data_IF_368539021913
#
_entry.id   IF_368539021913
#
_cell.length_a   1.000
_cell.length_b   1.000
_cell.length_c   1.000
_cell.angle_alpha   90.00
_cell.angle_beta   90.00
_cell.angle_gamma   90.00
#
_symmetry.space_group_name_H-M   'P 1'
#
loop_
_entity.id
_entity.type
_entity.pdbx_description
1 polymer ?
#
# COMPACT_ATOMS: atom_id res chain seq x y z
N UNK A 1 9.56 43.38 17.46
CA UNK A 1 10.01 42.21 16.65
C UNK A 1 8.97 41.12 16.23
N UNK A 2 8.80 40.90 14.92
CA UNK A 2 7.34 40.40 14.15
C UNK A 2 7.65 39.15 14.61
N UNK A 3 6.07 38.43 15.05
CA UNK A 3 6.05 36.82 15.06
C UNK A 3 5.33 36.97 13.90
N UNK A 4 6.26 36.08 12.66
CA UNK A 4 5.55 36.01 11.44
C UNK A 4 5.27 34.53 11.80
N UNK A 5 4.04 34.52 12.45
CA UNK A 5 3.18 33.26 11.76
C UNK A 5 3.32 33.30 10.11
N UNK A 6 4.35 32.39 10.14
CA UNK A 6 4.23 31.63 8.84
C UNK A 6 2.71 30.89 8.18
N UNK A 7 2.20 31.38 7.86
CA UNK A 7 0.38 30.99 7.15
C UNK A 7 1.11 29.60 6.40
N UNK A 8 0.90 28.31 6.79
CA UNK A 8 0.98 27.37 6.43
C UNK A 8 0.22 27.26 4.30
N UNK A 9 1.06 27.85 3.65
CA UNK A 9 0.58 28.18 2.28
C UNK A 9 -0.19 26.93 2.04
N UNK A 10 -1.55 26.65 1.96
CA UNK A 10 -2.77 25.23 1.41
C UNK A 10 -2.56 24.84 0.34
N UNK A 11 -1.85 23.40 0.52
CA UNK A 11 -2.32 22.96 -0.43
C UNK A 11 -3.42 22.94 -1.24
N UNK A 12 -3.52 23.34 -2.17
CA UNK A 12 -5.03 23.43 -3.43
C UNK A 12 -5.32 22.25 -4.26
N UNK A 13 -4.40 21.86 -4.55
CA UNK A 13 -4.43 20.74 -5.99
C UNK A 13 -3.26 19.30 -5.48
N UNK A 14 -3.81 18.04 -6.19
CA UNK A 14 -3.09 16.77 -5.62
C UNK A 14 -2.61 16.06 -7.13
N UNK A 15 -1.31 15.87 -7.21
CA UNK A 15 -0.78 15.54 -8.56
C UNK A 15 -0.48 14.12 -7.73
N UNK A 16 -1.03 12.59 -8.66
CA UNK A 16 -1.07 11.69 -8.01
C UNK A 16 -0.35 10.64 -9.74
N UNK A 17 0.91 9.70 -9.40
CA UNK A 17 1.16 9.08 -10.01
C UNK A 17 0.11 7.63 -10.03
N UNK A 18 0.78 6.50 -11.30
CA UNK A 18 -0.47 5.83 -11.13
C UNK A 18 -0.16 4.11 -11.17
N UNK A 19 1.08 3.78 -11.82
CA UNK A 19 1.84 2.62 -11.25
C UNK A 19 2.63 2.37 -10.38
N UNK A 20 2.25 1.29 -9.26
CA UNK A 20 3.02 0.97 -8.15
C UNK A 20 2.20 1.91 -6.99
N UNK A 21 1.29 3.58 -7.47
CA UNK A 21 0.89 4.03 -6.54
C UNK A 21 -0.56 3.83 -6.24
N UNK A 22 -1.31 3.98 -7.31
CA UNK A 22 -2.76 3.92 -7.30
C UNK A 22 -3.49 2.32 -7.53
N UNK A 23 -2.27 1.69 -8.52
CA UNK A 23 -2.60 0.56 -8.60
C UNK A 23 -1.42 -0.47 -8.74
N UNK A 24 -1.84 -1.74 -8.41
CA UNK A 24 -0.70 -2.91 -8.66
C UNK A 24 0.06 -3.39 -9.74
N UNK A 25 0.88 -2.43 -10.56
CA UNK A 25 1.41 -3.02 -11.55
C UNK A 25 3.14 -3.88 -11.58
N UNK A 26 3.40 -3.28 -10.40
CA UNK A 26 4.43 -4.25 -9.91
C UNK A 26 4.78 -5.56 -10.26
N UNK A 27 3.50 -5.72 -9.43
CA UNK A 27 2.84 -7.24 -9.02
C UNK A 27 3.06 -8.03 -10.26
N UNK A 28 2.04 -7.48 -11.20
CA UNK A 28 1.90 -8.20 -12.58
C UNK A 28 2.59 -8.27 -13.22
N UNK A 29 3.12 -7.36 -13.13
CA UNK A 29 4.86 -7.21 -14.04
C UNK A 29 5.88 -8.42 -13.57
N UNK A 30 5.86 -8.76 -12.58
CA UNK A 30 6.85 -9.74 -11.68
C UNK A 30 6.13 -11.19 -12.12
N UNK A 31 4.97 -10.99 -12.16
CA UNK A 31 4.46 -12.43 -12.57
C UNK A 31 4.23 -13.03 -13.58
N UNK A 32 4.28 -12.18 -14.74
CA UNK A 32 4.77 -12.23 -16.19
C UNK A 32 5.87 -12.07 -16.32
N UNK A 33 7.15 -11.48 -15.95
CA UNK A 33 8.56 -12.19 -15.77
C UNK A 33 9.00 -12.73 -15.54
N UNK A 34 8.26 -13.79 -14.13
CA UNK A 34 8.19 -14.66 -13.69
C UNK A 34 8.59 -16.28 -15.01
N UNK A 35 7.15 -16.22 -16.08
CA UNK A 35 7.16 -17.10 -16.35
C UNK A 35 7.33 -16.89 -18.09
N UNK A 36 8.15 -15.40 -18.32
CA UNK A 36 8.72 -15.10 -19.49
C UNK A 36 9.93 -15.57 -19.36
N UNK A 37 10.68 -15.23 -18.29
CA UNK A 37 12.29 -15.32 -18.40
C UNK A 37 12.83 -17.01 -18.14
N UNK A 38 11.90 -17.52 -17.91
CA UNK A 38 11.74 -19.01 -17.61
C UNK A 38 11.93 -20.07 -19.20
N UNK A 39 11.66 -18.67 -20.44
CA UNK A 39 12.00 -19.35 -21.73
C UNK A 39 13.51 -19.51 -22.22
N UNK A 40 14.13 -18.57 -21.36
CA UNK A 40 15.56 -18.08 -21.78
C UNK A 40 16.20 -18.73 -20.46
N UNK A 41 16.01 -19.72 -20.22
CA UNK A 41 16.66 -20.56 -18.64
C UNK A 41 16.87 -19.70 -17.66
N UNK A 42 16.42 -18.56 -17.21
CA UNK A 42 16.42 -16.92 -16.49
C UNK A 42 15.33 -17.59 -15.22
N UNK A 43 15.88 -16.87 -14.21
CA UNK A 43 14.71 -16.33 -13.06
C UNK A 43 14.57 -14.96 -12.62
N UNK A 44 13.28 -14.64 -12.53
CA UNK A 44 12.89 -13.68 -12.22
C UNK A 44 13.31 -13.59 -10.03
N UNK A 45 13.76 -12.35 -9.97
CA UNK A 45 14.09 -12.95 -8.39
C UNK A 45 13.98 -11.91 -7.98
N UNK A 46 13.46 -10.63 -8.09
CA UNK A 46 13.09 -9.57 -7.65
C UNK A 46 14.16 -8.32 -7.45
N UNK A 47 15.36 -8.58 -7.08
CA UNK A 47 16.39 -7.63 -7.09
C UNK A 47 16.38 -6.22 -8.07
N UNK A 48 16.42 -7.06 -9.12
CA UNK A 48 16.12 -5.42 -10.07
C UNK A 48 14.87 -5.24 -10.15
N UNK A 49 14.13 -5.02 -9.27
CA UNK A 49 12.63 -4.84 -9.52
C UNK A 49 12.54 -3.17 -8.90
N UNK A 50 13.71 -2.65 -8.19
CA UNK A 50 14.17 -1.81 -7.95
C UNK A 50 14.62 -0.60 -8.87
N UNK A 51 15.52 -0.93 -9.80
CA UNK A 51 15.58 -0.74 -10.81
C UNK A 51 14.85 -0.16 -12.40
N UNK A 52 13.86 -1.08 -12.18
CA UNK A 52 12.66 -0.74 -13.43
C UNK A 52 11.35 0.11 -12.65
N UNK A 53 11.20 0.24 -11.50
CA UNK A 53 10.30 1.07 -10.73
C UNK A 53 10.39 2.35 -11.41
N UNK A 54 9.18 3.09 -11.46
CA UNK A 54 8.67 4.34 -11.78
C UNK A 54 9.36 5.05 -13.56
N UNK A 55 10.45 3.76 -14.11
CA UNK A 55 11.01 4.04 -15.40
C UNK A 55 9.80 4.32 -16.61
N UNK A 56 10.26 4.76 -17.42
CA UNK A 56 9.35 4.55 -18.80
C UNK A 56 9.38 2.87 -19.57
N UNK A 57 8.37 2.52 -19.71
CA UNK A 57 8.26 1.24 -20.28
C UNK A 57 9.39 0.91 -21.17
N UNK A 58 10.39 1.68 -22.20
CA UNK A 58 11.02 1.39 -23.01
C UNK A 58 12.29 1.43 -22.03
N UNK A 59 12.77 1.84 -21.03
CA UNK A 59 13.69 2.05 -20.43
C UNK A 59 13.97 0.83 -19.22
N UNK A 60 12.77 0.21 -19.10
CA UNK A 60 12.03 -0.87 -17.83
C UNK A 60 12.66 -2.13 -18.87
N UNK A 61 11.97 -1.84 -20.25
CA UNK A 61 12.49 -3.18 -21.55
C UNK A 61 13.85 -3.35 -21.72
N UNK A 62 14.53 -2.38 -21.63
CA UNK A 62 16.20 -2.13 -22.31
C UNK A 62 17.05 -2.88 -20.76
N UNK A 63 16.56 -2.03 -19.58
CA UNK A 63 17.01 -2.64 -18.34
C UNK A 63 16.89 -4.40 -18.36
N UNK A 64 15.69 -4.67 -18.50
CA UNK A 64 15.35 -6.06 -18.48
C UNK A 64 16.35 -7.01 -19.54
N UNK A 65 16.43 -6.63 -20.52
CA UNK A 65 16.74 -6.89 -21.19
C UNK A 65 18.35 -7.63 -21.46
N UNK A 66 19.11 -6.22 -21.20
CA UNK A 66 20.70 -6.25 -20.40
C UNK A 66 20.48 -6.94 -19.45
N UNK A 67 19.98 -7.15 -18.13
CA UNK A 67 20.19 -7.65 -16.77
C UNK A 67 20.52 -8.77 -16.82
N UNK A 68 19.46 -9.48 -17.47
CA UNK A 68 19.43 -11.20 -17.84
C UNK A 68 19.90 -11.46 -18.74
N UNK A 69 20.78 -10.56 -19.87
CA UNK A 69 20.69 -10.87 -20.87
C UNK A 69 20.33 -11.86 -21.84
N UNK A 70 19.41 -11.35 -22.37
CA UNK A 70 18.16 -11.62 -23.32
C UNK A 70 19.34 -11.64 -24.76
N UNK A 71 18.77 -12.78 -25.16
CA UNK A 71 19.45 -12.88 -26.54
C UNK A 71 18.29 -12.00 -27.56
N UNK A 72 17.21 -11.32 -27.45
CA UNK A 72 16.21 -10.88 -28.10
C UNK A 72 16.77 -9.31 -28.07
N UNK A 73 16.13 -8.35 -29.44
CA UNK A 73 15.91 -6.67 -28.69
C UNK A 73 15.31 -6.25 -28.02
N UNK A 74 15.04 -5.31 -27.52
CA UNK A 74 13.91 -4.37 -26.80
C UNK A 74 12.86 -4.61 -27.01
N UNK A 75 13.23 -4.18 -28.77
CA UNK A 75 11.64 -3.91 -29.35
C UNK A 75 10.96 -5.16 -29.62
N UNK A 76 11.51 -6.70 -29.81
CA UNK A 76 11.50 -7.78 -29.42
C UNK A 76 10.85 -8.32 -28.89
N UNK A 77 11.39 -8.05 -27.53
CA UNK A 77 11.15 -8.16 -26.47
C UNK A 77 9.23 -7.62 -25.67
N UNK A 78 9.68 -6.27 -26.32
CA UNK A 78 8.18 -5.38 -25.82
C UNK A 78 6.98 -6.02 -26.68
N UNK A 79 7.24 -6.45 -27.95
CA UNK A 79 6.32 -7.27 -28.79
C UNK A 79 5.89 -8.44 -28.27
N UNK A 80 6.89 -9.05 -27.19
CA UNK A 80 6.39 -10.23 -26.74
C UNK A 80 5.49 -10.14 -25.53
N UNK A 81 6.10 -8.97 -25.02
CA UNK A 81 6.05 -8.94 -23.37
C UNK A 81 4.39 -8.23 -23.17
N UNK A 82 3.89 -7.19 -24.01
CA UNK A 82 2.98 -6.58 -24.26
C UNK A 82 1.63 -6.99 -24.31
N UNK A 83 1.47 -8.01 -25.47
CA UNK A 83 0.32 -8.73 -25.07
C UNK A 83 0.00 -9.46 -23.80
N UNK A 84 0.99 -9.92 -23.13
CA UNK A 84 1.09 -10.66 -21.99
C UNK A 84 0.52 -9.67 -20.90
N UNK A 85 1.15 -8.32 -20.60
CA UNK A 85 0.55 -7.27 -19.70
C UNK A 85 -0.89 -6.89 -20.18
N UNK A 86 -1.10 -6.24 -21.16
CA UNK A 86 -2.50 -6.37 -21.44
C UNK A 86 -3.54 -7.39 -21.10
N UNK A 87 -3.22 -8.33 -21.74
CA UNK A 87 -4.03 -9.46 -20.87
C UNK A 87 -4.34 -9.64 -19.70
N UNK A 88 -3.78 -9.24 -18.83
CA UNK A 88 -3.85 -8.77 -17.29
C UNK A 88 -4.45 -7.39 -16.75
N UNK A 89 -4.81 -6.70 -17.64
CA UNK A 89 -4.92 -5.16 -17.10
C UNK A 89 -6.52 -5.20 -16.62
N UNK A 90 -7.11 -5.82 -16.84
CA UNK A 90 -8.57 -6.09 -15.92
C UNK A 90 -8.63 -6.85 -14.68
N UNK A 91 -7.22 -7.19 -14.37
CA UNK A 91 -7.07 -8.12 -13.16
C UNK A 91 -5.99 -7.08 -12.17
N UNK A 92 -5.95 -6.23 -12.83
CA UNK A 92 -4.81 -5.13 -11.99
C UNK A 92 -5.98 -4.21 -11.18
N UNK A 93 -5.62 -4.83 -9.42
CA UNK A 93 -6.18 -4.51 -8.37
C UNK A 93 -5.74 -2.98 -7.93
N UNK A 94 -6.60 -2.14 -7.51
CA UNK A 94 -6.21 -0.97 -7.03
C UNK A 94 -5.69 -1.04 -5.86
N UNK A 95 -4.88 -0.18 -5.39
CA UNK A 95 -4.03 0.01 -4.25
C UNK A 95 -4.66 0.33 -2.89
N UNK A 96 -4.10 -0.80 -1.31
CA UNK A 96 -5.02 -0.02 -0.50
C UNK A 96 -5.54 1.42 -0.21
N UNK A 97 -6.15 1.68 -0.24
CA UNK A 97 -6.40 3.09 0.17
C UNK A 97 -6.73 3.69 -1.33
N UNK A 98 -6.40 3.66 -2.62
CA UNK A 98 -6.70 4.27 -3.46
C UNK A 98 -8.07 4.64 -3.66
N UNK A 99 -9.30 4.01 -3.83
CA UNK A 99 -10.34 4.14 -4.37
C UNK A 99 -11.06 5.27 -3.03
N UNK A 100 -10.63 4.71 -1.82
CA UNK A 100 -10.82 6.06 -1.06
C UNK A 100 -10.13 7.45 -0.90
N UNK A 101 -9.12 7.47 -1.54
CA UNK A 101 -8.40 8.86 -1.50
C UNK A 101 -8.96 9.67 -2.99
N UNK A 102 -9.15 8.88 -3.74
CA UNK A 102 -9.69 9.51 -4.97
C UNK A 102 -11.09 10.36 -5.16
N UNK A 103 -12.25 9.30 -4.52
CA UNK A 103 -12.83 9.63 -3.97
C UNK A 103 -13.56 10.33 -3.40
N UNK A 104 -13.12 10.74 -1.97
CA UNK A 104 -12.72 11.63 -0.96
C UNK A 104 -11.99 12.32 -1.58
N UNK A 105 -11.35 13.26 -2.39
CA UNK A 105 -10.35 14.07 -3.33
C UNK A 105 -11.95 14.71 -3.99
N UNK A 106 -12.29 14.15 -4.38
CA UNK A 106 -13.69 14.45 -5.79
C UNK A 106 -14.29 14.84 -4.87
N UNK A 107 -14.77 14.27 -3.99
CA UNK A 107 -16.28 14.87 -2.95
C UNK A 107 -16.34 16.00 -2.62
N UNK A 108 -14.81 16.38 -2.25
CA UNK A 108 -14.60 17.61 -1.73
C UNK A 108 -14.02 18.38 -2.83
N UNK A 109 -14.35 18.53 -4.09
CA UNK A 109 -13.88 19.65 -4.88
C UNK A 109 -12.68 20.33 -4.92
N UNK A 110 -11.50 18.84 -4.63
CA UNK A 110 -10.19 19.21 -4.34
C UNK A 110 -9.44 17.99 -6.08
N UNK A 111 -8.98 19.63 -6.83
CA UNK A 111 -8.82 19.44 -8.03
C UNK A 111 -7.49 18.10 -8.19
N UNK A 112 -7.58 16.87 -9.09
CA UNK A 112 -6.61 15.60 -9.05
C UNK A 112 -6.07 15.93 -10.30
N UNK A 113 -5.07 15.68 -10.82
CA UNK A 113 -4.01 14.84 -12.14
C UNK A 113 -3.50 13.79 -11.73
N UNK A 114 -3.62 13.10 -12.63
CA UNK A 114 -2.92 11.32 -12.50
C UNK A 114 -1.86 12.15 -13.39
N UNK A 115 -0.31 11.96 -13.49
CA UNK A 115 0.88 11.51 -14.15
C UNK A 115 1.75 10.80 -13.75
N UNK A 116 1.76 9.83 -14.88
CA UNK A 116 2.39 8.47 -14.93
C UNK A 116 3.51 8.48 -16.14
N UNK A 117 4.91 8.33 -16.34
CA UNK A 117 5.66 7.51 -17.00
C UNK A 117 5.64 6.64 -18.50
N UNK A 118 4.01 5.79 -18.32
CA UNK A 118 3.40 5.70 -19.00
C UNK A 118 3.01 6.65 -20.13
N UNK A 119 2.21 5.97 -21.23
CA UNK A 119 1.53 6.71 -22.50
C UNK A 119 0.31 7.08 -21.87
N UNK A 120 -0.44 7.94 -22.80
CA UNK A 120 -2.05 8.53 -22.23
C UNK A 120 -2.89 7.25 -22.49
N UNK A 121 -2.55 6.78 -23.78
CA UNK A 121 -3.26 5.49 -24.29
C UNK A 121 -3.25 4.53 -23.20
N UNK A 122 -2.41 4.27 -22.94
CA UNK A 122 -1.74 3.30 -21.81
C UNK A 122 -2.68 3.61 -20.45
N UNK A 123 -2.28 4.77 -19.95
CA UNK A 123 -3.25 5.27 -18.48
C UNK A 123 -4.54 5.17 -18.59
N UNK A 124 -5.49 5.47 -19.83
CA UNK A 124 -6.40 5.70 -19.78
C UNK A 124 -6.68 4.16 -20.53
N UNK A 125 -6.33 3.17 -20.67
CA UNK A 125 -6.62 2.12 -20.67
C UNK A 125 -6.41 1.17 -19.69
N UNK A 126 -5.84 1.70 -18.68
CA UNK A 126 -5.53 1.02 -17.41
C UNK A 126 -6.46 1.78 -16.40
N UNK A 127 -6.93 2.79 -16.64
CA UNK A 127 -7.99 2.95 -15.52
C UNK A 127 -9.43 2.94 -16.02
N UNK A 128 -9.30 2.35 -16.82
CA UNK A 128 -10.82 2.11 -17.87
C UNK A 128 -11.61 0.84 -17.26
N UNK A 129 -10.83 0.23 -16.27
CA UNK A 129 -10.91 -1.05 -15.64
C UNK A 129 -11.71 -0.83 -14.18
N UNK A 130 -11.26 0.45 -13.53
CA UNK A 130 -11.94 0.94 -12.85
C UNK A 130 -12.76 1.65 -12.56
N UNK A 131 -13.73 1.40 -12.09
CA UNK A 131 -15.31 2.49 -11.70
C UNK A 131 -15.21 3.47 -11.46
N UNK A 132 -15.39 4.75 -12.03
CA UNK A 132 -15.70 5.82 -11.43
C UNK A 132 -14.32 6.98 -11.63
N UNK A 133 -12.77 6.02 -12.17
CA UNK A 133 -11.97 7.06 -11.96
C UNK A 133 -11.87 7.84 -13.20
N UNK A 134 -12.18 7.40 -14.15
CA UNK A 134 -12.09 8.67 -15.32
C UNK A 134 -12.62 10.28 -14.92
N UNK A 135 -13.77 10.01 -13.96
CA UNK A 135 -14.51 11.20 -13.75
C UNK A 135 -13.93 11.55 -12.51
N UNK A 136 -12.77 11.42 -11.65
CA UNK A 136 -12.16 11.79 -10.33
C UNK A 136 -10.63 12.21 -10.97
N UNK A 137 -10.50 12.26 -11.97
CA UNK A 137 -9.44 13.11 -12.42
C UNK A 137 -9.71 14.23 -13.18
N UNK A 138 -9.60 15.31 -13.03
CA UNK A 138 -9.36 16.72 -14.07
C UNK A 138 -8.43 16.95 -15.15
N UNK A 139 -7.19 16.59 -14.57
CA UNK A 139 -5.92 16.56 -15.87
C UNK A 139 -5.50 15.06 -16.02
N UNK A 140 -5.00 14.16 -17.07
CA UNK A 140 -4.28 13.15 -16.88
C UNK A 140 -3.01 13.73 -17.68
N UNK A 141 -1.95 13.21 -17.59
CA UNK A 141 -0.80 13.65 -18.61
C UNK A 141 0.50 12.30 -18.10
N UNK A 142 0.58 11.59 -19.70
CA UNK A 142 1.51 10.61 -20.33
C UNK A 142 3.00 11.16 -20.21
N UNK A 143 3.65 10.05 -20.24
CA UNK A 143 5.36 10.30 -20.81
C UNK A 143 5.37 11.19 -22.29
N UNK A 144 4.30 10.88 -22.91
CA UNK A 144 4.47 10.90 -24.37
C UNK A 144 3.50 12.60 -24.59
N UNK A 145 3.47 13.57 -23.57
CA UNK A 145 2.63 14.63 -23.66
C UNK A 145 3.49 15.70 -22.95
N UNK A 146 5.19 15.23 -23.01
CA UNK A 146 6.36 15.69 -21.89
C UNK A 146 7.45 15.26 -23.08
N UNK A 147 8.46 16.41 -22.82
CA UNK A 147 9.60 16.27 -23.01
C UNK A 147 10.55 15.83 -22.70
N UNK A 148 10.60 15.23 -21.63
CA UNK A 148 11.03 14.10 -20.37
C UNK A 148 10.22 13.70 -19.20
N UNK A 149 10.46 12.38 -19.14
CA UNK A 149 9.39 11.92 -17.47
C UNK A 149 10.05 11.81 -17.13
N UNK A 150 9.52 11.44 -15.83
CA UNK A 150 10.57 11.34 -14.51
C UNK A 150 11.73 10.55 -14.25
N UNK A 151 12.77 11.11 -13.51
CA UNK A 151 12.75 12.08 -12.75
C UNK A 151 12.99 13.64 -13.34
N UNK A 152 12.37 13.90 -14.29
CA UNK A 152 12.52 15.43 -14.98
C UNK A 152 10.74 15.46 -14.30
N UNK A 153 11.30 17.33 -13.73
CA UNK A 153 9.90 17.79 -13.64
C UNK A 153 8.72 18.15 -14.24
N UNK A 154 9.32 17.71 -15.91
CA UNK A 154 8.32 18.75 -16.51
C UNK A 154 7.14 18.20 -16.36
N UNK A 155 6.70 16.16 -16.33
CA UNK A 155 5.08 16.07 -16.62
C UNK A 155 4.50 16.49 -15.16
N UNK A 156 5.10 17.34 -14.17
CA UNK A 156 4.06 17.75 -12.71
C UNK A 156 3.73 18.75 -13.06
N UNK A 157 5.20 19.64 -13.76
CA UNK A 157 4.64 20.88 -14.19
C UNK A 157 3.78 21.08 -15.21
N UNK A 158 3.76 20.29 -15.92
CA UNK A 158 2.69 20.16 -17.12
C UNK A 158 1.37 19.48 -16.76
N UNK A 159 0.96 18.77 -15.61
CA UNK A 159 -0.34 18.62 -14.81
C UNK A 159 -0.52 19.40 -13.66
N UNK A 160 0.26 20.19 -13.24
CA UNK A 160 -0.01 21.66 -12.22
C UNK A 160 0.03 23.19 -13.65
N UNK A 161 0.41 23.16 -14.40
CA UNK A 161 -0.43 24.08 -15.40
C UNK A 161 -1.42 24.20 -15.99
N UNK A 162 -1.53 22.59 -16.54
CA UNK A 162 -3.23 21.91 -16.97
C UNK A 162 -4.61 22.29 -16.06
N UNK A 163 -3.92 22.40 -14.64
CA UNK A 163 -5.08 22.25 -13.51
C UNK A 163 -5.04 23.88 -13.00
N UNK A 164 -4.22 25.03 -14.02
CA UNK A 164 -4.03 26.43 -13.38
C UNK A 164 -3.71 26.70 -12.25
N UNK A 165 -2.85 25.83 -11.73
CA UNK A 165 -1.75 25.91 -10.11
C UNK A 165 -0.48 26.36 -10.46
N UNK A 166 0.35 27.08 -9.07
CA UNK A 166 1.23 26.66 -9.05
C UNK A 166 1.71 25.81 -8.40
N UNK A 167 2.90 25.09 -8.64
CA UNK A 167 3.63 23.82 -8.67
C UNK A 167 3.87 23.91 -7.24
N UNK A 168 3.84 24.75 -5.99
CA UNK A 168 4.56 24.95 -4.84
C UNK A 168 3.19 24.50 -4.02
N UNK A 169 1.60 25.33 -4.97
CA UNK A 169 0.63 24.90 -4.14
C UNK A 169 0.19 23.16 -4.18
N UNK A 170 0.66 22.30 -4.70
CA UNK A 170 0.40 21.10 -5.13
C UNK A 170 1.18 19.99 -4.21
N UNK A 171 0.47 18.91 -3.99
CA UNK A 171 0.86 18.03 -3.16
C UNK A 171 1.33 16.42 -4.36
N UNK A 172 2.29 16.11 -4.59
CA UNK A 172 2.63 14.45 -5.16
C UNK A 172 2.39 13.83 -4.20
N UNK A 173 1.61 12.31 -4.98
CA UNK A 173 1.91 11.10 -4.10
C UNK A 173 2.83 10.35 -5.26
N UNK A 174 3.07 9.80 -4.94
CA UNK A 174 4.37 8.81 -5.97
C UNK A 174 5.01 7.68 -4.98
N UNK A 175 5.15 6.24 -5.45
CA UNK A 175 5.73 5.08 -5.28
C UNK A 175 7.73 5.02 -5.60
N UNK A 176 7.85 5.67 -6.51
CA UNK A 176 9.22 5.60 -6.90
C UNK A 176 10.06 6.72 -7.09
N UNK A 177 11.52 6.50 -6.56
CA UNK A 177 12.40 7.56 -7.04
C UNK A 177 12.76 8.41 -7.83
N UNK A 178 12.61 8.15 -8.71
CA UNK A 178 12.31 8.72 -10.04
C UNK A 178 11.01 10.01 -9.69
N UNK A 179 10.11 9.50 -9.16
CA UNK A 179 9.17 9.89 -9.20
C UNK A 179 8.87 11.15 -8.45
N UNK A 180 9.78 10.72 -6.79
CA UNK A 180 9.71 11.50 -6.30
C UNK A 180 10.88 12.46 -6.10
N UNK A 181 12.00 12.52 -7.09
CA UNK A 181 12.84 13.86 -7.79
C UNK A 181 12.32 14.48 -8.13
N UNK A 182 11.30 13.52 -9.45
CA UNK A 182 10.70 14.68 -10.45
C UNK A 182 9.49 15.63 -9.69
N UNK A 183 8.63 15.05 -8.14
CA UNK A 183 8.33 16.06 -8.13
C UNK A 183 8.76 17.09 -6.92
N UNK A 184 9.92 17.11 -6.46
CA UNK A 184 10.81 17.80 -5.83
C UNK A 184 11.07 18.83 -6.70
N UNK A 185 11.69 18.13 -7.70
CA UNK A 185 12.41 19.19 -8.85
C UNK A 185 11.63 20.23 -9.40
N UNK A 186 9.94 19.50 -9.79
CA UNK A 186 8.95 20.72 -9.92
C UNK A 186 8.55 21.95 -9.10
N UNK A 187 9.18 21.52 -7.37
CA UNK A 187 8.74 22.69 -6.57
C UNK A 187 7.79 22.36 -5.39
N UNK A 188 7.10 21.08 -5.95
CA UNK A 188 5.88 20.35 -5.01
C UNK A 188 6.46 19.98 -3.67
N UNK A 189 5.21 19.55 -2.89
CA UNK A 189 5.26 19.28 -2.22
C UNK A 189 5.04 17.21 -2.26
N UNK A 190 5.75 16.29 -1.78
CA UNK A 190 6.15 14.92 -2.27
C UNK A 190 6.06 14.29 -0.92
N UNK A 191 4.53 13.05 -1.08
CA UNK A 191 4.42 12.17 -0.21
C UNK A 191 4.74 11.17 -0.87
N UNK A 192 5.77 10.02 -0.43
CA UNK A 192 6.32 8.77 -1.17
C UNK A 192 5.24 7.69 -0.26
N UNK A 193 5.15 6.93 -1.23
CA UNK A 193 4.21 5.58 -0.59
C UNK A 193 5.27 3.94 -1.48
N UNK A 194 6.19 3.82 -1.26
CA UNK A 194 6.70 2.99 -1.57
C UNK A 194 6.35 1.75 -2.32
N UNK A 195 6.40 1.46 -3.19
CA UNK A 195 5.62 0.12 -3.50
C UNK A 195 6.81 -1.28 -3.38
N UNK A 196 7.81 -1.04 -2.76
CA UNK A 196 8.60 -2.27 -2.65
C UNK A 196 9.18 -1.46 -1.26
N UNK A 197 8.55 -2.67 0.09
CA UNK A 197 8.49 -2.72 1.00
C UNK A 197 10.11 -2.95 2.03
N UNK A 198 11.09 -2.32 3.55
CA UNK A 198 12.12 -1.87 3.45
C UNK A 198 12.95 -0.77 2.42
N UNK A 199 12.76 0.03 1.75
CA UNK A 199 13.03 0.58 1.01
C UNK A 199 12.64 2.49 1.21
N UNK A 200 12.23 2.51 2.68
CA UNK A 200 12.11 3.90 2.74
C UNK A 200 13.48 4.84 3.26
N UNK A 201 14.55 4.21 3.46
CA UNK A 201 15.92 4.95 3.34
C UNK A 201 16.06 5.51 1.71
N UNK A 202 15.42 5.19 0.70
CA UNK A 202 15.84 5.75 -0.75
C UNK A 202 14.80 7.09 -0.61
N UNK A 203 13.78 7.18 0.26
CA UNK A 203 13.19 8.46 -0.29
C UNK A 203 13.52 9.66 0.79
N UNK A 204 14.33 9.84 1.17
CA UNK A 204 14.81 10.44 1.87
C UNK A 204 14.53 12.51 1.85
N UNK A 205 14.13 12.53 0.20
CA UNK A 205 13.90 13.90 -0.49
C UNK A 205 12.51 14.07 -0.42
N UNK A 206 11.84 13.15 0.07
CA UNK A 206 9.95 13.13 0.62
C UNK A 206 10.00 14.01 1.30
N UNK A 207 8.35 15.04 1.28
CA UNK A 207 7.96 15.62 2.70
C UNK A 207 7.84 14.52 3.46
N UNK A 208 6.86 13.74 3.42
CA UNK A 208 6.74 12.53 3.99
C UNK A 208 6.68 11.04 3.40
N UNK A 209 6.95 10.15 4.15
CA UNK A 209 7.09 8.59 3.85
C UNK A 209 6.42 7.38 4.55
N UNK A 210 5.00 6.99 3.84
CA UNK A 210 3.88 5.97 4.54
C UNK A 210 4.09 5.13 3.61
N UNK A 211 3.57 3.85 4.43
CA UNK A 211 3.76 2.30 3.83
C UNK A 211 2.38 2.21 2.90
N UNK A 212 1.11 3.19 3.31
CA UNK A 212 -0.01 2.38 2.88
C UNK A 212 -0.59 4.06 1.80
N UNK A 213 -1.20 4.07 1.42
CA UNK A 213 -2.64 5.17 1.00
C UNK A 213 -3.58 5.26 1.68
N UNK A 214 -3.55 3.78 3.07
CA UNK A 214 -4.16 4.16 4.02
C UNK A 214 -4.08 4.93 5.16
N UNK A 215 -2.40 5.03 5.35
CA UNK A 215 -1.69 5.70 6.22
C UNK A 215 -1.98 7.38 6.30
N UNK A 216 -2.34 7.74 5.03
CA UNK A 216 -2.27 9.54 4.52
C UNK A 216 -3.15 9.93 5.31
N UNK A 217 -3.04 11.43 5.70
CA UNK A 217 -3.48 11.96 6.60
C UNK A 217 -3.54 13.16 5.73
N UNK A 218 -4.56 13.66 5.38
CA UNK A 218 -5.16 14.89 4.44
C UNK A 218 -5.18 16.04 5.04
N UNK A 219 -5.45 16.78 6.03
CA UNK A 219 -4.96 17.49 6.67
C UNK A 219 -3.85 17.93 7.58
N UNK A 220 -2.74 17.20 7.53
CA UNK A 220 -1.20 17.70 7.45
C UNK A 220 -0.95 18.44 6.14
N UNK A 221 -1.61 17.91 5.39
CA UNK A 221 -1.19 19.26 4.06
C UNK A 221 -2.09 20.37 3.66
N UNK A 222 -3.08 20.60 4.48
CA UNK A 222 -4.35 21.56 4.45
C UNK A 222 -5.21 20.84 3.94
N UNK A 223 -5.69 19.80 2.96
CA UNK A 223 -6.61 19.19 2.25
C UNK A 223 -7.64 19.07 3.40
N UNK A 224 -9.05 18.56 2.91
CA UNK A 224 -10.08 18.53 3.89
C UNK A 224 -9.99 17.16 4.63
N UNK A 225 -9.90 16.87 5.72
CA UNK A 225 -9.84 15.50 6.38
C UNK A 225 -10.55 14.51 6.26
N UNK A 226 -10.50 12.96 5.90
CA UNK A 226 -11.42 12.25 5.99
C UNK A 226 -12.46 12.35 7.03
N UNK A 227 -13.35 11.74 7.09
CA UNK A 227 -14.72 11.44 7.81
C UNK A 227 -15.51 10.10 7.92
N UNK A 228 -14.54 8.94 7.67
CA UNK A 228 -14.68 7.54 7.46
C UNK A 228 -14.00 6.73 8.56
N UNK A 229 -13.43 7.96 9.58
CA UNK A 229 -12.20 7.03 10.79
C UNK A 229 -13.64 7.08 11.89
N UNK A 230 -14.25 5.64 12.59
CA UNK A 230 -14.85 5.83 13.68
C UNK A 230 -14.18 5.13 15.20
N UNK A 231 -13.82 6.53 16.19
CA UNK A 231 -13.01 5.81 17.54
C UNK A 231 -11.31 5.55 17.57
N UNK A 232 -10.87 6.32 16.48
CA UNK A 232 -9.49 5.74 15.92
C UNK A 232 -9.53 4.40 14.74
N UNK A 233 -10.12 4.29 13.99
CA UNK A 233 -10.39 2.80 13.39
C UNK A 233 -10.77 3.42 12.04
N UNK A 234 -10.08 2.38 11.34
CA UNK A 234 -10.63 2.78 9.75
C UNK A 234 -11.62 1.46 9.50
N UNK A 235 -13.19 1.59 9.09
CA UNK A 235 -13.63 0.20 8.36
C UNK A 235 -13.17 -0.12 7.33
N UNK A 236 -12.63 -1.72 6.74
CA UNK A 236 -11.98 -1.85 5.44
C UNK A 236 -13.31 -2.82 4.98
N UNK A 237 -12.90 -3.26 3.64
CA UNK A 237 -13.73 -4.43 3.13
C UNK A 237 -13.25 -6.00 3.68
N UNK A 238 -14.35 -6.32 4.69
CA UNK A 238 -14.26 -7.77 5.53
C UNK A 238 -13.27 -8.77 4.72
N UNK A 239 -12.06 -9.45 4.89
CA UNK A 239 -11.77 -10.38 4.22
C UNK A 239 -11.30 -11.77 5.22
N UNK A 240 -10.58 -12.51 4.86
CA UNK A 240 -10.90 -14.30 5.60
C UNK A 240 -9.58 -14.80 5.65
N UNK A 241 -9.03 -15.05 6.43
CA UNK A 241 -7.89 -15.76 6.48
C UNK A 241 -7.87 -16.76 7.29
N UNK A 242 -7.16 -17.98 7.53
CA UNK A 242 -7.02 -18.95 8.79
C UNK A 242 -6.50 -20.31 8.28
N UNK A 243 -6.20 -20.87 9.01
CA UNK A 243 -5.36 -22.57 9.22
C UNK A 243 -4.92 -22.88 10.96
N UNK A 244 -4.09 -23.90 10.66
CA UNK A 244 -3.49 -24.38 12.05
C UNK A 244 -2.19 -22.83 12.78
N UNK A 245 -3.18 -23.01 14.08
CA UNK A 245 -1.95 -22.14 14.57
C UNK A 245 -0.52 -22.67 15.10
N UNK A 246 0.28 -21.75 14.39
CA UNK A 246 1.54 -22.01 14.16
C UNK A 246 2.71 -21.48 15.61
N UNK A 247 3.58 -21.84 15.96
CA UNK A 247 4.59 -21.65 16.28
C UNK A 247 5.62 -20.03 15.85
N UNK A 248 5.22 -18.89 16.45
CA UNK A 248 6.03 -18.09 16.10
C UNK A 248 7.37 -17.69 16.46
N UNK A 249 7.95 -16.41 17.13
CA UNK A 249 9.16 -16.77 17.17
C UNK A 249 9.50 -16.67 18.92
N UNK A 250 7.92 -16.54 19.23
CA UNK A 250 8.28 -16.89 20.80
C UNK A 250 8.59 -15.70 22.03
N UNK A 251 8.50 -14.64 20.82
CA UNK A 251 8.63 -13.30 21.72
C UNK A 251 7.40 -12.99 21.89
N UNK A 252 6.09 -12.97 21.60
CA UNK A 252 4.67 -12.06 22.20
C UNK A 252 4.57 -12.65 23.77
N UNK A 253 4.46 -14.29 24.09
CA UNK A 253 3.93 -14.42 24.91
C UNK A 253 5.33 -14.19 26.05
N UNK A 254 6.72 -14.94 25.78
CA UNK A 254 7.45 -14.43 26.48
C UNK A 254 8.41 -13.32 27.07
N UNK A 255 8.26 -12.90 26.02
CA UNK A 255 9.08 -10.94 26.26
C UNK A 255 7.81 -10.11 26.56
N UNK A 256 7.19 -10.09 25.40
CA UNK A 256 5.70 -8.83 25.69
C UNK A 256 4.86 -8.85 26.51
N UNK A 257 4.43 -10.37 27.17
CA UNK A 257 3.35 -10.66 27.62
C UNK A 257 2.51 -11.00 26.93
N UNK A 258 1.85 -11.03 25.35
CA UNK A 258 0.94 -11.07 24.56
C UNK A 258 1.17 -12.67 23.90
N UNK A 259 0.10 -12.92 23.95
CA UNK A 259 -0.14 -14.22 23.59
C UNK A 259 -0.29 -14.47 21.86
N UNK A 260 0.09 -14.26 20.78
CA UNK A 260 -0.28 -14.34 19.46
C UNK A 260 0.13 -15.31 18.76
N UNK A 261 -1.28 -16.19 18.04
CA UNK A 261 -1.62 -17.27 17.60
C UNK A 261 -1.28 -17.16 16.21
N UNK A 262 -0.43 -17.04 15.87
CA UNK A 262 0.26 -17.51 14.63
C UNK A 262 -0.18 -17.85 13.37
N UNK A 263 -0.50 -17.31 11.98
CA UNK A 263 -0.80 -18.52 11.36
C UNK A 263 0.58 -18.11 10.37
N UNK A 264 0.66 -19.25 9.29
CA UNK A 264 1.48 -19.11 7.89
C UNK A 264 1.37 -18.04 6.90
N UNK A 265 2.17 -17.70 6.47
CA UNK A 265 2.06 -16.27 5.47
C UNK A 265 2.14 -17.29 4.34
N UNK A 266 2.19 -18.75 4.20
CA UNK A 266 2.90 -19.16 2.69
C UNK A 266 1.48 -19.36 1.85
N UNK A 267 0.38 -19.57 2.64
CA UNK A 267 -0.74 -19.78 1.60
C UNK A 267 -1.99 -18.71 1.87
N UNK A 268 -1.18 -17.53 2.29
CA UNK A 268 -1.84 -15.91 2.00
C UNK A 268 -1.05 -14.86 1.18
N UNK A 269 0.00 -15.23 0.18
CA UNK A 269 0.77 -14.35 -0.22
C UNK A 269 0.54 -13.46 -1.43
N UNK A 270 -0.95 -13.96 -1.88
CA UNK A 270 -1.28 -12.75 -2.60
C UNK A 270 -2.26 -12.19 -1.93
N UNK A 271 -3.01 -12.26 -0.67
CA UNK A 271 -3.75 -11.78 0.24
C UNK A 271 -2.47 -10.68 0.69
N UNK A 272 -1.67 -11.25 1.19
CA UNK A 272 -0.69 -10.36 2.06
C UNK A 272 0.17 -9.26 1.27
N UNK A 273 -0.44 -9.08 -0.24
CA UNK A 273 0.09 -8.51 -1.60
C UNK A 273 -0.75 -6.93 -0.85
N UNK A 274 -2.35 -7.38 -0.90
CA UNK A 274 -3.21 -6.74 -0.91
C UNK A 274 -3.93 -5.79 0.19
N UNK A 275 -2.76 -6.49 1.29
CA UNK A 275 -3.26 -6.14 2.44
C UNK A 275 -1.65 -5.08 3.22
N UNK A 276 -1.56 -3.96 3.27
CA UNK A 276 -0.96 -3.36 3.38
C UNK A 276 0.05 -4.02 4.87
N UNK A 277 1.54 -3.74 5.29
CA UNK A 277 1.66 -3.77 6.73
C UNK A 277 1.11 -3.01 7.91
N UNK A 278 0.20 -3.52 8.83
CA UNK A 278 0.16 -2.56 10.09
C UNK A 278 -0.67 -3.31 10.98
N UNK A 279 -1.46 -2.76 11.63
CA UNK A 279 -2.20 -2.97 12.87
C UNK A 279 -3.73 -3.22 12.42
N UNK A 280 -4.62 -4.67 12.71
CA UNK A 280 -5.69 -4.84 12.28
C UNK A 280 -6.40 -5.60 13.03
N UNK A 281 -8.23 -5.22 12.82
CA UNK A 281 -8.71 -6.06 14.34
C UNK A 281 -10.18 -6.47 13.84
N UNK A 282 -10.77 -7.59 14.39
CA UNK A 282 -11.51 -8.21 14.00
C UNK A 282 -11.96 -9.48 14.74
N UNK A 283 -12.51 -10.47 14.12
CA UNK A 283 -12.70 -11.68 14.91
C UNK A 283 -12.27 -13.06 14.42
N UNK A 284 -11.95 -13.45 15.89
CA UNK A 284 -11.06 -15.05 15.28
C UNK A 284 -12.59 -15.79 16.03
N UNK A 285 -12.41 -17.38 15.37
CA UNK A 285 -13.18 -18.37 15.49
C UNK A 285 -12.23 -19.33 15.42
N UNK A 286 -12.43 -19.58 16.84
CA UNK A 286 -11.42 -21.31 17.09
C UNK A 286 -12.17 -22.35 16.70
N UNK A 287 -12.27 -23.24 16.65
CA UNK A 287 -12.85 -24.75 15.96
C UNK A 287 -13.54 -25.38 17.36
N UNK A 288 -12.83 -25.26 18.64
CA UNK A 288 -13.02 -25.81 19.49
C UNK A 288 -13.73 -24.59 20.69
N UNK A 289 -13.19 -23.53 20.24
CA UNK A 289 -13.05 -22.63 21.51
C UNK A 289 -14.51 -21.73 21.53
N UNK A 290 -14.86 -21.05 20.22
CA UNK A 290 -15.78 -20.50 19.98
C UNK A 290 -15.09 -19.45 19.41
N UNK A 291 -15.67 -18.42 19.58
CA UNK A 291 -15.58 -16.90 18.49
C UNK A 291 -14.83 -15.65 19.38
N UNK A 292 -13.71 -14.93 19.41
CA UNK A 292 -13.51 -14.04 19.87
C UNK A 292 -13.48 -12.73 19.47
N UNK A 293 -13.06 -11.76 20.03
CA UNK A 293 -12.58 -10.22 19.65
C UNK A 293 -10.90 -10.60 19.14
N UNK A 294 -10.73 -10.15 18.46
CA UNK A 294 -9.20 -10.01 18.11
C UNK A 294 -8.49 -8.63 17.94
N UNK A 295 -7.15 -8.23 17.83
CA UNK A 295 -6.50 -7.32 17.12
C UNK A 295 -5.12 -8.43 16.69
N UNK A 296 -4.62 -7.82 15.47
CA UNK A 296 -4.02 -8.33 15.11
C UNK A 296 -2.83 -7.82 14.07
N UNK A 297 -1.30 -7.82 14.42
CA UNK A 297 -0.37 -6.94 13.44
C UNK A 297 -0.41 -8.46 12.43
N UNK A 298 -0.15 -7.38 11.15
CA UNK A 298 0.80 -7.93 9.44
C UNK A 298 1.95 -7.23 9.40
N UNK A 299 2.88 -7.65 9.17
CA UNK A 299 3.89 -7.32 8.71
C UNK A 299 5.28 -7.89 8.79
N UNK A 300 5.96 -7.24 9.35
CA UNK A 300 7.86 -7.38 9.20
C UNK A 300 8.14 -7.05 10.74
N UNK A 301 7.47 -6.38 11.60
CA UNK A 301 7.55 -5.86 13.05
C UNK A 301 8.97 -5.28 12.59
N UNK A 302 9.26 -3.90 12.72
CA UNK A 302 10.27 -3.00 12.10
C UNK A 302 11.02 -2.81 13.66
N UNK A 303 10.80 -2.89 14.78
CA UNK A 303 11.88 -3.32 16.26
C UNK A 303 12.05 -4.23 16.40
N UNK A 304 12.04 -5.89 15.88
CA UNK A 304 12.70 -6.78 15.67
C UNK A 304 13.13 -6.98 14.29
N UNK A 305 13.31 -6.00 12.89
CA UNK A 305 14.08 -6.54 11.81
C UNK A 305 13.88 -7.74 11.42
N UNK A 306 12.50 -7.94 11.05
CA UNK A 306 11.99 -9.56 10.86
C UNK A 306 12.37 -9.62 9.40
N UNK A 307 12.89 -11.05 8.98
CA UNK A 307 13.15 -11.04 7.78
C UNK A 307 12.21 -11.71 6.73
N UNK A 308 10.90 -11.74 7.25
CA UNK A 308 9.66 -12.53 6.72
C UNK A 308 8.71 -11.82 7.67
N UNK A 309 7.63 -11.44 6.65
CA UNK A 309 6.07 -10.99 7.07
C UNK A 309 5.36 -12.24 7.86
N UNK A 310 4.72 -11.71 8.55
CA UNK A 310 4.24 -11.88 10.11
C UNK A 310 3.01 -11.72 9.84
N UNK A 311 1.68 -12.92 10.29
CA UNK A 311 0.24 -12.64 10.88
C UNK A 311 0.68 -13.03 12.37
N UNK A 312 0.29 -12.14 13.08
CA UNK A 312 0.10 -12.16 14.55
C UNK A 312 -0.84 -11.81 15.04
N UNK A 313 -1.88 -12.74 15.43
CA UNK A 313 -3.49 -12.26 15.77
C UNK A 313 -2.76 -12.48 17.63
N UNK A 314 -3.73 -11.54 17.95
CA UNK A 314 -3.92 -11.26 19.74
C UNK A 314 -5.13 -11.74 19.71
N UNK A 315 -5.89 -13.00 20.08
CA UNK A 315 -7.43 -13.49 20.88
C UNK A 315 -7.49 -12.72 22.03
N UNK A 316 -8.51 -11.87 22.24
CA UNK A 316 -8.95 -10.53 23.50
C UNK A 316 -9.56 -11.47 24.46
N UNK A 317 -8.76 -12.70 24.84
CA UNK A 317 -9.60 -13.97 25.89
C UNK A 317 -7.60 -14.15 26.55
N UNK A 318 -7.78 -14.79 28.05
CA UNK A 318 -6.79 -15.23 28.76
C UNK A 318 -7.30 -16.76 28.62
N UNK A 319 -6.34 -17.73 27.62
CA UNK A 319 -5.98 -18.84 27.85
C UNK A 319 -5.45 -19.59 28.62
N UNK A 320 -5.64 -20.85 29.44
CA UNK A 320 -4.99 -21.08 30.30
C UNK A 320 -3.72 -22.13 29.81
N UNK A 321 -4.18 -22.48 28.28
CA UNK A 321 -3.83 -23.54 28.01
C UNK A 321 -3.16 -22.97 26.13
N UNK A 322 -1.57 -23.32 25.57
CA UNK A 322 -1.55 -23.49 24.34
C UNK A 322 -2.76 -24.03 23.32
N UNK A 323 -2.57 -23.42 22.25
CA UNK A 323 -3.43 -24.76 21.36
C UNK A 323 -3.12 -24.55 19.71
N UNK A 324 -1.40 -24.37 19.81
CA UNK A 324 -0.83 -24.84 18.57
C UNK A 324 -1.57 -26.16 17.73
N UNK A 325 -1.76 -25.84 16.82
CA UNK A 325 -2.22 -26.64 15.15
C UNK A 325 -4.23 -27.22 15.95
N UNK A 326 -4.42 -26.17 16.45
CA UNK A 326 -5.82 -25.80 16.33
C UNK A 326 -6.07 -25.17 15.40
N UNK A 327 -7.52 -25.01 14.28
CA UNK A 327 -7.71 -24.13 13.12
C UNK A 327 -8.43 -22.88 13.72
N UNK A 328 -7.64 -21.95 13.72
CA UNK A 328 -8.06 -20.58 13.58
C UNK A 328 -8.50 -19.75 12.60
N UNK A 329 -9.67 -19.27 12.44
CA UNK A 329 -10.23 -18.44 11.53
C UNK A 329 -10.40 -17.03 11.59
N UNK A 330 -9.82 -16.09 10.91
CA UNK A 330 -9.87 -14.81 11.01
C UNK A 330 -11.08 -13.83 10.26
N UNK A 331 -12.02 -13.17 10.83
CA UNK A 331 -12.51 -12.28 9.35
C UNK A 331 -12.09 -11.12 10.14
N UNK A 332 -11.22 -10.06 9.35
CA UNK A 332 -10.37 -9.26 9.24
C UNK A 332 -11.83 -8.08 9.34
N UNK A 333 -12.33 -6.79 10.17
CA UNK A 333 -13.24 -5.63 9.78
C UNK A 333 -12.33 -4.25 9.26
N UNK A 334 -11.66 -3.96 9.91
CA UNK A 334 -11.01 -2.87 10.15
C UNK A 334 -9.24 -2.51 10.44
N UNK A 335 -9.06 -1.28 10.12
CA UNK A 335 -7.49 -1.26 10.12
C UNK A 335 -7.63 0.21 11.52
N UNK A 336 -6.73 -0.12 12.00
CA UNK A 336 -5.89 0.87 13.16
C UNK A 336 -5.08 1.77 13.07
N UNK A 337 -3.55 1.29 12.25
CA UNK A 337 -2.20 2.31 12.56
C UNK A 337 -1.32 1.29 11.51
N UNK A 338 -0.55 2.02 10.78
CA UNK A 338 0.65 1.14 10.72
C UNK A 338 1.23 0.40 11.43
N UNK A 339 2.30 -0.13 10.71
CA UNK A 339 3.73 -0.82 11.48
C UNK A 339 4.50 0.53 11.71
N UNK A 340 4.61 0.50 12.90
CA UNK A 340 6.19 1.50 13.43
C UNK A 340 7.28 1.23 14.15
N UNK A 341 8.23 1.76 13.87
CA UNK A 341 9.31 1.19 14.93
C UNK A 341 9.26 2.13 16.48
N UNK A 342 9.92 1.74 17.21
CA UNK A 342 9.87 2.12 18.47
C UNK A 342 11.17 2.01 19.05
N UNK A 343 11.38 3.01 20.04
CA UNK A 343 12.34 3.35 20.79
C UNK A 343 12.93 2.53 22.15
N UNK A 344 11.64 2.21 22.50
CA UNK A 344 11.89 0.83 23.99
C UNK A 344 10.89 0.16 23.43
N UNK A 345 11.27 -1.09 24.27
CA UNK A 345 10.40 -2.19 24.29
C UNK A 345 8.82 -1.92 25.14
N UNK A 346 8.91 -0.82 26.34
CA UNK A 346 7.90 -0.78 26.90
C UNK A 346 6.92 0.34 26.24
N UNK A 347 7.48 1.19 25.05
CA UNK A 347 6.70 1.91 24.35
C UNK A 347 5.87 1.13 23.46
N UNK A 348 6.64 -0.02 22.83
CA UNK A 348 5.71 -0.63 21.67
C UNK A 348 4.68 -1.28 22.27
N UNK A 349 5.14 -2.16 23.93
CA UNK A 349 4.43 -2.89 24.50
C UNK A 349 3.08 -1.91 24.93
N UNK A 350 3.60 -0.77 25.12
CA UNK A 350 2.11 0.22 25.44
C UNK A 350 1.42 0.76 24.51
N UNK A 351 1.95 0.38 22.99
CA UNK A 351 1.48 0.95 22.26
C UNK A 351 0.23 -0.49 21.68
N UNK A 352 1.08 -1.69 22.06
CA UNK A 352 0.22 -2.38 21.56
C UNK A 352 -1.22 -2.60 22.27
N UNK A 353 -0.91 -2.49 23.65
CA UNK A 353 -2.01 -2.48 24.55
C UNK A 353 -3.35 -1.59 24.23
N UNK A 354 -2.65 -0.14 23.82
CA UNK A 354 -3.48 0.80 23.72
C UNK A 354 -4.29 0.20 21.94
N UNK A 355 -3.93 -0.67 21.10
CA UNK A 355 -4.21 -1.17 19.70
C UNK A 355 -5.45 -1.94 20.42
N UNK A 356 -5.08 -2.99 21.27
CA UNK A 356 -6.05 -3.93 22.09
C UNK A 356 -7.42 -3.03 22.62
N UNK A 357 -7.39 -2.19 23.42
CA UNK A 357 -8.11 -1.01 23.62
C UNK A 357 -8.77 -0.14 22.42
N UNK A 358 -8.53 -0.18 21.74
CA UNK A 358 -9.07 0.44 20.33
C UNK A 358 -10.05 -0.65 19.61
N UNK A 359 -9.61 -1.67 19.55
CA UNK A 359 -10.07 -2.93 19.20
C UNK A 359 -11.64 -3.70 19.40
N UNK A 360 -11.00 -4.06 21.33
CA UNK A 360 -12.22 -4.50 22.03
C UNK A 360 -13.10 -3.06 21.97
N UNK A 361 -13.40 -1.80 22.19
CA UNK A 361 -14.36 -0.91 22.09
C UNK A 361 -15.22 -1.03 20.86
N UNK A 362 -14.44 -0.72 19.45
CA UNK A 362 -14.49 -0.58 18.08
C UNK A 362 -15.20 -1.80 17.53
N UNK A 363 -15.08 -3.68 17.88
CA UNK A 363 -15.64 -4.70 18.09
C UNK A 363 -17.43 -4.68 18.73
N UNK A 364 -17.52 -3.58 19.59
CA UNK A 364 -18.84 -3.62 20.08
C UNK A 364 -19.41 -2.98 19.41
N UNK A 365 -18.72 -1.72 18.63
CA UNK A 365 -20.05 -1.17 17.36
C UNK A 365 -20.99 -1.51 16.75
N UNK A 366 -21.99 -1.50 16.51
CA UNK A 366 -22.69 -2.35 15.53
C UNK A 366 -22.05 -2.72 13.94
N UNK A 367 -21.03 -1.34 13.47
CA UNK A 367 -20.86 -1.74 12.27
C UNK A 367 -20.10 -3.22 12.02
N UNK A 368 -19.50 -2.89 13.48
CA UNK A 368 -18.06 -4.63 13.64
C UNK A 368 -19.21 -5.68 13.91
N UNK A 369 -19.91 -5.39 14.72
CA UNK A 369 -20.21 -6.44 15.84
C UNK A 369 -21.22 -7.47 15.06
N UNK A 370 -22.03 -7.49 13.80
CA UNK A 370 -22.58 -8.01 12.69
C UNK A 370 -21.38 -8.67 12.32
N UNK A 371 -19.92 -8.90 12.31
CA UNK A 371 -19.69 -10.06 11.34
C UNK A 371 -18.93 -11.30 13.13
N UNK A 372 -19.50 -10.78 14.46
CA UNK A 372 -19.41 -12.09 15.24
C UNK A 372 -20.27 -12.96 14.76
N UNK A 373 -21.17 -13.38 14.38
CA UNK A 373 -21.94 -14.43 13.60
C UNK A 373 -21.93 -15.06 12.29
N UNK A 374 -20.66 -14.43 11.70
CA UNK A 374 -20.13 -15.15 10.22
C UNK A 374 -20.03 -16.21 10.16
N UNK A 375 -20.81 -17.32 9.42
CA UNK A 375 -20.61 -18.93 9.44
C UNK A 375 -19.15 -19.16 8.79
N UNK A 376 -18.19 -18.16 8.59
CA UNK A 376 -16.64 -18.59 8.35
C UNK A 376 -15.80 -18.77 9.95
N UNK A 377 -16.20 -18.28 10.91
CA UNK A 377 -15.92 -18.33 12.24
C UNK A 377 -16.56 -19.38 12.84
N UNK A 378 -17.04 -20.60 12.11
CA UNK A 378 -17.69 -21.88 12.93
C UNK A 378 -17.65 -23.07 12.28
N UNK A 379 -17.37 -22.83 10.98
CA UNK A 379 -17.00 -24.21 10.18
C UNK A 379 -15.40 -24.49 10.33
#
# INVERSE_FOLDING_TARGET
MSMSNSLKKLTSCVLIDLDGTLINTDGVVGDILRKYLCKYGKQWDGRESLKIVGQTPLEAATTIVEDYGLPCKVDEFNSEFYPLFSAQMDKIKSLPGANRLIRHLKCHGVPVALASNSSRANIESKISHHEGWKECFSVIVGSDEVSKGKPSPDIFLEAAKRLNKDPEDCLVIEDSVPGVMAGKAAGTKVIAVPSLPKQTHLYTSADEVINSLLDIRLEKWGLPPFQDWIENTLPIDPWHIGGPVIKGFGRGSKVLGIPTANLSTKDYADELVEHPSGVYFGWAGLATRGVFKMVMSIGWNPYFNNKEKTIEPWLLHDFTEDFYGEELRLIIVGYIRPEANFSSLESLIAKIHEDREVAEKALDLPSYAKFKGDPYLTK
#
